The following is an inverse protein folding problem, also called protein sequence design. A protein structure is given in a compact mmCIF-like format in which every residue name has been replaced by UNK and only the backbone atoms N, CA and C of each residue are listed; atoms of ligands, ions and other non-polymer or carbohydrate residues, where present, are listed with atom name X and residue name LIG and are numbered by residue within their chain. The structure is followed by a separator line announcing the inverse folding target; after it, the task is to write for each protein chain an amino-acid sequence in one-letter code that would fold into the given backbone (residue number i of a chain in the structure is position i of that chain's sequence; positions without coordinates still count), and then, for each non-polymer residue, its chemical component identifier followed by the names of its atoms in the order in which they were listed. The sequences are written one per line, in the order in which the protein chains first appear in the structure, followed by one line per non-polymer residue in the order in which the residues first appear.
data_IF_799462439943
#
_entry.id   IF_799462439943
#
_cell.length_a   1.000
_cell.length_b   1.000
_cell.length_c   1.000
_cell.angle_alpha   90.00
_cell.angle_beta   90.00
_cell.angle_gamma   90.00
#
_symmetry.space_group_name_H-M   'P 1'
#
loop_
_entity.id
_entity.type
_entity.pdbx_description
1 polymer ?
#
# COMPACT_ATOMS: atom_id res chain seq x y z
N UNK A 1 -12.68 -6.10 16.90
CA UNK A 1 -12.23 -5.84 17.99
C UNK A 1 -10.45 -5.81 17.22
N UNK A 2 -9.86 -4.86 18.51
CA UNK A 2 -8.31 -4.23 18.01
C UNK A 2 -7.51 -5.29 18.38
N UNK A 3 -6.29 -5.80 17.87
CA UNK A 3 -5.31 -7.23 17.87
C UNK A 3 -4.10 -6.54 18.11
N UNK A 4 -3.57 -6.18 19.06
CA UNK A 4 -2.41 -6.17 20.00
C UNK A 4 -1.23 -7.57 20.10
N UNK A 5 -0.16 -7.32 19.10
CA UNK A 5 0.41 -8.74 19.25
C UNK A 5 1.56 -8.75 20.25
N UNK A 6 1.94 -9.89 20.69
CA UNK A 6 2.90 -10.30 21.50
C UNK A 6 4.35 -10.47 20.67
N UNK A 7 5.04 -10.13 21.23
CA UNK A 7 6.94 -10.18 20.70
C UNK A 7 6.61 -11.46 19.68
N UNK A 8 5.98 -12.70 19.68
CA UNK A 8 6.50 -13.87 19.14
C UNK A 8 5.49 -13.31 17.82
N UNK A 9 4.13 -12.69 17.86
CA UNK A 9 3.70 -12.07 17.15
C UNK A 9 4.13 -11.53 15.62
N UNK A 10 5.11 -10.57 16.21
CA UNK A 10 5.83 -9.92 15.61
C UNK A 10 6.97 -9.83 14.79
N UNK A 11 7.94 -10.83 15.58
CA UNK A 11 8.62 -11.55 14.85
C UNK A 11 8.20 -12.39 13.72
N UNK A 12 7.02 -12.58 13.53
CA UNK A 12 6.53 -13.80 12.51
C UNK A 12 5.82 -12.39 11.41
N UNK A 13 5.63 -11.59 11.80
CA UNK A 13 4.85 -10.34 11.04
C UNK A 13 6.19 -9.84 10.66
N UNK A 14 7.01 -9.60 11.17
CA UNK A 14 8.66 -9.20 10.47
C UNK A 14 9.37 -9.83 9.80
N UNK A 15 8.97 -11.30 9.65
CA UNK A 15 9.15 -12.40 8.64
C UNK A 15 8.33 -12.26 7.18
N UNK A 16 7.04 -11.85 7.51
CA UNK A 16 6.69 -11.80 6.33
C UNK A 16 6.62 -10.21 5.60
N UNK A 17 6.32 -9.17 6.19
CA UNK A 17 7.07 -8.08 5.93
C UNK A 17 8.15 -7.92 5.17
N UNK A 18 9.23 -9.26 5.60
CA UNK A 18 10.08 -8.56 4.87
C UNK A 18 10.29 -9.37 3.36
N UNK A 19 9.60 -10.92 3.54
CA UNK A 19 9.27 -11.09 1.93
C UNK A 19 9.05 -10.28 1.21
N UNK A 20 7.63 -9.52 1.84
CA UNK A 20 6.35 -8.46 1.47
C UNK A 20 7.83 -7.68 0.30
N UNK A 21 7.90 -6.64 0.79
CA UNK A 21 9.13 -5.76 0.73
C UNK A 21 10.05 -6.29 -0.62
N UNK A 22 10.65 -7.26 -0.28
CA UNK A 22 11.29 -7.85 -1.40
C UNK A 22 10.62 -8.04 -2.35
N UNK A 23 9.62 -8.82 -2.45
CA UNK A 23 8.81 -9.31 -3.47
C UNK A 23 7.99 -7.83 -4.11
N UNK A 24 7.93 -6.67 -3.54
CA UNK A 24 8.00 -5.26 -3.90
C UNK A 24 8.75 -4.33 -4.86
N UNK A 25 9.88 -4.60 -4.70
CA UNK A 25 11.16 -4.53 -4.70
C UNK A 25 11.30 -5.01 -5.47
N UNK A 26 11.41 -6.78 -6.47
CA UNK A 26 11.32 -7.17 -7.68
C UNK A 26 10.59 -6.40 -8.43
N UNK A 27 9.14 -6.86 -7.99
CA UNK A 27 7.81 -5.90 -9.02
C UNK A 27 8.42 -5.01 -9.53
N UNK A 28 8.86 -3.69 -9.06
CA UNK A 28 9.46 -2.33 -8.96
C UNK A 28 10.44 -2.20 -10.10
N UNK A 29 11.60 -3.36 -9.54
CA UNK A 29 12.40 -3.57 -10.52
C UNK A 29 12.02 -4.19 -12.58
N UNK A 30 10.82 -4.40 -12.03
CA UNK A 30 10.01 -5.11 -13.45
C UNK A 30 9.19 -3.76 -14.36
N UNK A 31 9.11 -2.79 -13.87
CA UNK A 31 8.69 -1.71 -14.51
C UNK A 31 9.04 -0.98 -15.21
N UNK A 32 9.43 -1.90 -16.22
CA UNK A 32 10.05 -1.08 -17.81
C UNK A 32 8.73 -1.29 -18.75
N UNK A 33 9.42 -0.43 -20.16
CA UNK A 33 8.54 -0.97 -21.16
C UNK A 33 8.82 -1.84 -21.77
N UNK A 34 8.11 -2.44 -22.03
CA UNK A 34 7.37 -3.69 -22.80
C UNK A 34 7.11 -4.52 -21.77
N UNK A 35 7.61 -4.72 -20.99
CA UNK A 35 6.59 -5.52 -19.85
C UNK A 35 5.60 -5.57 -20.00
N UNK A 36 4.39 -6.74 -19.64
CA UNK A 36 3.18 -7.07 -19.27
C UNK A 36 3.04 -7.16 -17.81
N UNK A 37 2.07 -6.24 -17.67
CA UNK A 37 1.25 -6.91 -16.17
C UNK A 37 1.38 -7.51 -16.09
N UNK A 38 1.34 -9.27 -16.48
CA UNK A 38 0.68 -10.41 -16.48
C UNK A 38 2.33 -11.32 -15.88
N UNK A 39 3.44 -10.24 -16.60
CA UNK A 39 4.84 -11.10 -16.24
C UNK A 39 5.26 -10.46 -14.88
N UNK A 40 4.97 -9.43 -14.43
CA UNK A 40 5.26 -8.94 -13.05
C UNK A 40 4.24 -9.55 -11.94
N UNK A 41 3.26 -10.14 -12.33
CA UNK A 41 2.36 -11.30 -11.29
C UNK A 41 3.20 -12.46 -10.78
N UNK A 42 3.20 -13.31 -12.44
CA UNK A 42 4.15 -14.30 -12.46
C UNK A 42 5.43 -14.14 -11.37
N UNK A 43 6.26 -13.15 -11.32
CA UNK A 43 7.91 -12.85 -11.01
C UNK A 43 7.52 -13.33 -9.67
N UNK A 44 6.31 -12.03 -9.15
CA UNK A 44 5.98 -11.57 -7.81
C UNK A 44 5.46 -13.40 -7.23
N UNK A 45 4.84 -13.68 -8.17
CA UNK A 45 3.92 -15.26 -7.77
C UNK A 45 5.17 -16.29 -7.42
N UNK A 46 5.90 -16.39 -8.24
CA UNK A 46 7.21 -17.51 -7.97
C UNK A 46 8.17 -17.04 -7.51
N UNK A 47 8.81 -15.77 -6.49
CA UNK A 47 9.54 -15.32 -5.84
C UNK A 47 8.83 -15.50 -4.32
N UNK A 48 7.46 -15.32 -4.13
CA UNK A 48 6.62 -15.41 -3.13
C UNK A 48 6.88 -16.77 -2.79
N UNK A 49 6.05 -18.10 -3.35
CA UNK A 49 6.69 -19.15 -3.06
C UNK A 49 7.92 -19.81 -2.48
N UNK A 50 8.80 -19.16 -3.48
CA UNK A 50 10.30 -19.39 -3.54
C UNK A 50 10.80 -19.19 -1.94
N UNK A 51 10.29 -18.61 -1.17
CA UNK A 51 10.39 -18.32 0.33
C UNK A 51 9.70 -19.41 1.29
N UNK A 52 8.89 -20.25 0.45
CA UNK A 52 8.43 -21.07 1.74
C UNK A 52 6.75 -20.02 2.10
N UNK A 53 6.63 -18.96 1.33
CA UNK A 53 5.42 -18.08 1.76
C UNK A 53 4.08 -18.27 0.60
N UNK A 54 2.88 -17.27 1.01
CA UNK A 54 2.14 -17.88 0.12
C UNK A 54 1.56 -16.56 -0.52
N UNK A 55 0.97 -15.45 -1.68
CA UNK A 55 0.48 -14.63 -2.01
C UNK A 55 -0.73 -14.44 -1.09
N UNK A 56 -0.70 -13.20 -0.61
CA UNK A 56 -2.16 -12.78 0.65
C UNK A 56 -3.23 -12.36 0.01
N UNK A 57 -3.00 -12.07 -1.91
CA UNK A 57 -4.04 -11.78 -2.26
C UNK A 57 -4.95 -12.79 -3.40
N UNK A 58 -4.19 -13.70 -3.74
CA UNK A 58 -4.34 -14.52 -4.64
C UNK A 58 -5.64 -15.81 -3.80
N UNK A 59 -6.89 -15.24 -4.63
CA UNK A 59 -8.43 -15.57 -4.31
C UNK A 59 -8.70 -15.24 -3.35
N UNK A 60 -7.80 -14.07 -2.39
CA UNK A 60 -8.66 -13.24 -1.11
C UNK A 60 -9.98 -12.75 -1.72
N UNK A 61 -11.29 -12.85 -1.23
CA UNK A 61 -12.66 -12.46 -1.34
C UNK A 61 -12.95 -12.72 -3.39
N UNK A 62 -12.10 -13.51 -3.76
CA UNK A 62 -12.17 -13.83 -5.20
C UNK A 62 -11.04 -13.00 -6.08
N UNK A 63 -10.00 -12.15 -5.63
CA UNK A 63 -9.12 -11.61 -6.59
C UNK A 63 -8.27 -12.83 -7.32
N UNK A 64 -8.23 -12.77 -8.45
CA UNK A 64 -7.72 -13.77 -9.09
C UNK A 64 -6.20 -13.77 -9.58
N UNK A 65 -5.29 -12.85 -9.08
CA UNK A 65 -3.63 -12.42 -9.02
C UNK A 65 -2.96 -12.65 -7.54
N UNK A 66 -1.52 -12.63 -7.94
CA UNK A 66 -0.73 -12.83 -6.23
C UNK A 66 -0.76 -10.97 -6.32
N UNK A 67 -0.73 -10.34 -7.33
CA UNK A 67 -0.06 -8.86 -6.97
C UNK A 67 -1.03 -7.97 -7.68
N UNK A 68 -1.58 -6.73 -6.85
CA UNK A 68 -1.85 -6.11 -7.76
C UNK A 68 -1.13 -4.95 -8.45
N UNK A 69 -1.57 -4.58 -9.80
CA UNK A 69 -0.51 -3.72 -10.58
C UNK A 69 -1.56 -2.49 -11.04
N UNK A 70 -1.77 -1.61 -11.15
CA UNK A 70 -2.33 -0.25 -11.10
C UNK A 70 -1.88 0.83 -11.75
N UNK A 71 -2.23 0.75 -13.04
CA UNK A 71 -1.54 2.10 -14.21
C UNK A 71 -2.11 3.03 -14.64
N UNK A 72 -1.95 4.45 -14.22
CA UNK A 72 -1.71 5.58 -14.52
C UNK A 72 -2.92 6.69 -13.43
N UNK A 73 -4.35 5.52 -13.94
CA UNK A 73 -5.18 6.45 -13.71
C UNK A 73 -5.72 5.37 -13.14
N UNK A 74 -5.56 3.79 -12.56
CA UNK A 74 -6.23 3.19 -11.59
C UNK A 74 -5.50 3.23 -10.32
N UNK A 75 -6.07 3.50 -9.41
CA UNK A 75 -5.37 3.79 -8.17
C UNK A 75 -5.08 2.74 -7.78
N UNK A 76 -5.84 1.45 -7.42
CA UNK A 76 -5.35 0.51 -6.46
C UNK A 76 -6.27 -0.59 -7.00
N UNK A 77 -6.43 -2.09 -6.75
CA UNK A 77 -6.75 -3.63 -7.15
C UNK A 77 -6.67 -3.61 -8.78
N UNK A 78 -5.84 -2.99 -9.53
CA UNK A 78 -5.29 -3.27 -10.55
C UNK A 78 -5.16 -4.91 -11.03
N UNK A 79 -5.87 -5.34 -12.07
CA UNK A 79 -5.64 -6.82 -12.87
C UNK A 79 -4.85 -7.06 -13.11
N UNK A 80 -4.03 -7.88 -12.94
CA UNK A 80 -2.84 -8.25 -14.07
C UNK A 80 -3.21 -8.76 -15.28
N UNK A 81 -2.59 -8.18 -16.56
CA UNK A 81 -3.36 -9.16 -17.64
C UNK A 81 -2.50 -8.67 -18.69
N UNK A 82 -2.87 -8.56 -19.62
CA UNK A 82 -1.92 -8.70 -20.93
C UNK A 82 -1.47 -7.00 -21.45
N UNK A 83 -1.82 -5.88 -20.63
CA UNK A 83 -1.27 -4.85 -20.94
C UNK A 83 0.13 -4.75 -20.60
N UNK A 84 0.79 -4.16 -21.57
CA UNK A 84 1.85 -3.89 -22.37
C UNK A 84 2.45 -2.47 -21.38
N UNK A 85 3.47 -2.56 -21.02
CA UNK A 85 3.89 -0.91 -19.92
C UNK A 85 4.45 -0.01 -21.09
N UNK A 86 4.42 1.02 -20.66
CA UNK A 86 4.97 1.89 -22.21
C UNK A 86 6.07 3.25 -21.15
N UNK A 87 7.08 3.68 -21.68
CA UNK A 87 7.54 4.96 -21.69
C UNK A 87 6.44 5.96 -20.76
N UNK A 88 6.61 6.26 -20.22
CA UNK A 88 5.42 7.69 -19.70
C UNK A 88 4.38 6.81 -18.37
N UNK A 89 4.39 5.73 -18.34
CA UNK A 89 3.07 5.15 -17.57
C UNK A 89 3.77 5.64 -16.30
N UNK A 90 3.07 5.79 -15.11
CA UNK A 90 3.00 5.33 -13.56
C UNK A 90 2.42 3.94 -13.04
N UNK A 91 3.29 3.09 -12.24
CA UNK A 91 2.77 1.74 -11.79
C UNK A 91 2.52 1.86 -10.64
N UNK A 92 1.31 1.52 -9.69
CA UNK A 92 1.56 1.25 -8.58
C UNK A 92 1.62 -0.11 -8.34
N UNK A 93 2.46 -0.46 -7.84
CA UNK A 93 2.75 -2.82 -7.59
C UNK A 93 2.09 -2.76 -6.17
N UNK A 94 1.09 -3.33 -5.30
CA UNK A 94 0.50 -4.03 -4.38
C UNK A 94 0.64 -5.23 -4.23
N UNK A 95 1.48 -5.75 -2.92
CA UNK A 95 1.75 -7.14 -3.10
C UNK A 95 1.86 -7.22 -1.09
N UNK A 96 0.55 -8.47 -1.28
CA UNK A 96 0.90 -9.23 0.34
C UNK A 96 1.37 -10.32 0.69
N UNK A 97 1.91 -10.77 1.47
CA UNK A 97 2.72 -12.08 1.71
C UNK A 97 2.58 -12.90 2.83
N UNK A 98 2.07 -13.83 2.59
CA UNK A 98 1.47 -14.47 3.89
C UNK A 98 2.17 -15.67 4.57
N UNK A 99 2.86 -16.09 5.53
CA UNK A 99 3.83 -17.06 6.54
C UNK A 99 3.86 -16.94 8.23
N UNK A 100 4.21 -17.94 7.88
CA UNK A 100 4.26 -18.63 9.70
C UNK A 100 2.63 -18.36 10.66
N UNK A 101 1.39 -18.07 9.39
CA UNK A 101 0.14 -17.27 9.81
C UNK A 101 -0.06 -16.34 10.53
N UNK A 102 0.53 -14.90 9.68
CA UNK A 102 0.70 -13.96 9.57
C UNK A 102 0.98 -13.26 7.91
N UNK A 103 0.30 -11.88 7.79
CA UNK A 103 0.50 -11.25 6.68
C UNK A 103 1.61 -10.11 6.53
N UNK A 104 2.28 -9.90 5.58
CA UNK A 104 2.79 -8.46 5.48
C UNK A 104 1.90 -7.84 4.21
N UNK A 105 2.08 -6.66 4.25
CA UNK A 105 1.10 -5.65 3.47
C UNK A 105 2.05 -4.50 2.99
N UNK A 106 2.02 -4.24 1.29
CA UNK A 106 2.99 -3.05 1.12
C UNK A 106 2.67 -2.67 -0.27
N UNK A 107 2.38 -1.18 -0.52
CA UNK A 107 2.50 -0.73 -2.19
C UNK A 107 3.76 0.48 -2.03
N UNK A 108 4.06 0.65 -3.91
CA UNK A 108 4.46 1.36 -4.12
C UNK A 108 4.35 2.18 -5.73
N UNK A 109 4.05 3.53 -6.03
CA UNK A 109 4.29 3.97 -7.19
C UNK A 109 5.85 3.93 -7.89
N UNK A 110 5.79 2.64 -8.92
CA UNK A 110 6.94 3.42 -9.84
C UNK A 110 6.98 4.13 -11.26
N UNK A 111 7.85 4.75 -12.16
CA UNK A 111 8.11 5.32 -12.98
C UNK A 111 8.34 4.22 -14.25
N UNK A 112 7.53 3.88 -15.17
CA UNK A 112 7.99 2.91 -16.17
C UNK A 112 8.62 4.19 -17.22
N UNK A 113 10.21 4.39 -17.28
CA UNK A 113 11.00 4.99 -18.13
C UNK A 113 11.03 6.20 -17.90
N UNK A 114 11.03 7.21 -18.64
CA UNK A 114 10.76 8.74 -18.15
C UNK A 114 9.67 9.06 -18.10
N UNK A 115 9.32 9.68 -16.92
CA UNK A 115 8.27 10.83 -16.91
C UNK A 115 7.56 11.57 -16.74
N UNK A 116 6.59 12.41 -16.82
CA UNK A 116 6.54 13.85 -16.42
C UNK A 116 6.79 14.33 -15.26
N UNK A 117 7.34 15.55 -15.00
CA UNK A 117 7.48 15.99 -13.65
C UNK A 117 6.28 15.97 -12.84
N UNK A 118 4.98 15.72 -13.31
CA UNK A 118 3.69 15.97 -12.43
C UNK A 118 3.92 14.93 -12.37
N UNK A 119 3.88 13.72 -12.80
CA UNK A 119 3.72 12.40 -12.06
C UNK A 119 4.85 12.11 -11.19
N UNK A 120 5.94 12.66 -11.36
CA UNK A 120 7.08 12.39 -10.39
C UNK A 120 6.87 12.58 -8.79
N UNK A 121 6.39 14.17 -9.23
CA UNK A 121 6.02 14.84 -8.19
C UNK A 121 4.40 14.53 -7.31
N UNK A 122 3.80 14.20 -7.74
CA UNK A 122 2.69 12.62 -7.55
C UNK A 122 3.37 11.83 -6.19
N UNK A 123 4.46 10.91 -7.50
CA UNK A 123 4.97 9.54 -6.48
C UNK A 123 5.35 10.14 -5.36
N UNK A 124 6.26 10.90 -5.33
CA UNK A 124 6.73 11.73 -3.85
C UNK A 124 6.25 12.30 -3.18
N UNK A 125 4.98 12.74 -2.94
CA UNK A 125 4.27 13.08 -2.18
C UNK A 125 3.57 12.20 -1.41
N UNK A 126 2.88 11.37 -2.92
CA UNK A 126 2.47 10.29 -2.27
C UNK A 126 3.04 9.65 -1.08
N UNK A 127 4.25 9.24 -1.75
CA UNK A 127 5.23 8.54 -0.90
C UNK A 127 5.49 9.65 0.20
N UNK A 128 5.86 10.93 0.39
CA UNK A 128 5.89 11.26 1.83
C UNK A 128 4.96 11.18 2.53
N UNK A 129 3.34 11.32 2.08
CA UNK A 129 2.69 11.82 3.28
C UNK A 129 2.02 10.82 3.95
N UNK A 130 2.92 9.08 3.36
CA UNK A 130 2.71 8.10 4.09
C UNK A 130 3.95 8.65 5.14
N UNK A 131 4.84 9.04 5.23
CA UNK A 131 6.32 9.30 6.12
C UNK A 131 5.52 10.28 7.61
N UNK A 132 4.84 11.10 7.19
CA UNK A 132 4.02 12.30 7.49
C UNK A 132 3.38 11.75 8.68
N UNK A 133 2.04 10.81 7.77
CA UNK A 133 1.79 9.71 8.82
C UNK A 133 2.41 9.34 9.66
N UNK A 134 3.41 8.12 9.35
CA UNK A 134 3.99 7.31 10.04
C UNK A 134 4.97 8.30 11.08
N UNK A 135 4.97 9.39 11.28
CA UNK A 135 5.88 10.08 12.39
C UNK A 135 4.68 10.28 13.35
N UNK A 136 3.27 10.35 13.34
CA UNK A 136 2.23 10.42 13.98
C UNK A 136 1.82 8.96 14.41
N UNK A 137 2.14 7.38 14.12
CA UNK A 137 2.05 6.38 14.54
C UNK A 137 2.48 6.03 15.95
N UNK A 138 2.39 6.99 17.04
CA UNK A 138 3.15 6.46 18.00
C UNK A 138 2.20 6.03 19.21
N UNK A 139 2.37 5.64 20.24
CA UNK A 139 1.66 4.95 21.32
C UNK A 139 1.20 6.67 22.16
N UNK A 140 -0.39 5.83 22.21
CA UNK A 140 -1.09 7.23 22.95
C UNK A 140 -2.02 8.36 22.05
N UNK A 141 -1.28 8.55 20.68
CA UNK A 141 -2.18 9.34 19.77
C UNK A 141 -2.99 8.38 19.18
N UNK A 142 -3.40 9.15 18.62
CA UNK A 142 -4.97 8.38 18.01
C UNK A 142 -4.70 7.86 16.08
N UNK A 143 -5.84 7.63 15.75
CA UNK A 143 -6.18 6.97 14.22
C UNK A 143 -5.67 8.25 13.14
N UNK A 144 -6.87 9.24 13.89
CA UNK A 144 -6.90 10.43 13.20
C UNK A 144 -5.74 11.25 13.05
N UNK A 145 -4.71 11.25 14.26
CA UNK A 145 -3.61 11.91 13.78
C UNK A 145 -2.83 11.36 12.83
N UNK A 146 -2.61 10.45 12.63
CA UNK A 146 -2.06 9.87 11.25
C UNK A 146 -2.67 10.20 9.94
N UNK A 147 -4.47 10.14 9.62
CA UNK A 147 -4.69 9.79 8.62
C UNK A 147 -4.95 11.78 9.20
N UNK A 148 -4.73 12.74 9.28
CA UNK A 148 -4.90 14.23 9.41
C UNK A 148 -3.06 14.36 8.70
N UNK A 149 -2.25 14.09 9.28
CA UNK A 149 -0.81 14.23 9.13
C UNK A 149 -1.03 14.19 7.27
N UNK A 150 -1.43 12.71 7.08
CA UNK A 150 -1.22 12.42 5.54
C UNK A 150 -2.15 13.60 4.81
N UNK A 151 -3.40 13.94 5.19
CA UNK A 151 -4.34 14.42 4.21
C UNK A 151 -3.50 15.97 4.27
N UNK A 152 -3.06 16.69 5.13
CA UNK A 152 -2.82 18.07 5.40
C UNK A 152 -1.60 18.28 4.45
N UNK A 153 -0.33 16.87 4.44
CA UNK A 153 0.68 17.01 3.31
C UNK A 153 -0.32 17.19 1.81
N UNK A 154 -0.92 16.07 1.75
CA UNK A 154 -1.13 15.51 0.20
C UNK A 154 -1.48 17.34 -0.26
N UNK A 155 -3.05 17.35 0.63
CA UNK A 155 -3.52 18.72 -0.07
C UNK A 155 -2.99 19.71 0.27
N UNK A 156 -1.94 20.04 0.79
CA UNK A 156 -1.33 21.14 0.83
C UNK A 156 -0.02 20.76 -0.51
N UNK A 157 -0.12 20.06 -1.04
CA UNK A 157 0.87 19.80 -2.49
C UNK A 157 -0.55 20.00 -3.47
N UNK A 158 -1.70 20.49 -3.20
CA UNK A 158 -2.32 20.93 -4.68
C UNK A 158 -3.04 19.01 -4.56
N UNK A 159 -2.85 18.08 -4.06
CA UNK A 159 -3.27 16.73 -4.67
C UNK A 159 -4.54 16.40 -3.80
N UNK A 160 -4.97 15.29 -3.75
CA UNK A 160 -6.66 15.19 -3.18
C UNK A 160 -5.94 13.65 -3.06
N UNK A 161 -6.43 13.18 -1.92
CA UNK A 161 -7.04 11.69 -1.23
C UNK A 161 -8.04 10.92 -1.12
N UNK A 162 -8.10 10.30 -1.46
CA UNK A 162 -9.23 8.92 -1.69
C UNK A 162 -9.41 8.95 -0.17
N UNK A 163 -11.06 8.99 -0.52
CA UNK A 163 -11.96 8.77 0.70
C UNK A 163 -12.61 7.36 0.69
N UNK A 164 -12.75 6.04 -0.16
CA UNK A 164 -13.91 5.50 -0.32
C UNK A 164 -12.74 4.25 0.82
N UNK A 165 -11.12 4.50 0.27
CA UNK A 165 -10.47 3.31 0.89
C UNK A 165 -9.59 3.34 1.54
N UNK A 166 -9.24 2.54 2.50
CA UNK A 166 -8.67 2.94 4.02
C UNK A 166 -7.27 2.33 3.94
N UNK A 167 -6.88 2.56 5.13
CA UNK A 167 -6.14 1.44 5.69
C UNK A 167 -6.41 0.82 6.89
N UNK A 168 -5.71 -0.36 7.40
CA UNK A 168 -6.19 -1.35 8.19
C UNK A 168 -5.14 -2.02 8.95
N UNK A 169 -5.85 -2.49 10.17
CA UNK A 169 -5.27 -3.71 10.56
C UNK A 169 -4.54 -4.98 9.98
N UNK A 170 -3.36 -5.18 9.99
CA UNK A 170 -2.80 -6.43 9.80
C UNK A 170 -2.17 -7.36 10.40
N UNK A 171 -2.48 -8.92 10.45
CA UNK A 171 -2.05 -9.45 11.29
C UNK A 171 -2.41 -10.99 10.82
N UNK A 172 -3.30 -11.71 11.14
CA UNK A 172 -3.68 -13.31 11.14
C UNK A 172 -4.56 -13.67 9.78
N UNK A 173 -5.35 -11.89 10.01
CA UNK A 173 -5.89 -11.75 8.74
C UNK A 173 -5.42 -11.07 8.00
N UNK A 174 -6.00 -10.68 6.72
CA UNK A 174 -5.30 -9.61 5.89
C UNK A 174 -5.64 -8.24 6.35
N UNK A 175 -6.70 -8.03 6.63
CA UNK A 175 -7.66 -7.34 6.97
C UNK A 175 -8.09 -7.47 8.34
N UNK A 176 -7.69 -6.12 9.33
CA UNK A 176 -8.17 -6.78 10.79
C UNK A 176 -8.58 -4.77 11.17
N UNK A 177 -9.30 -4.87 12.16
CA UNK A 177 -9.59 -3.57 13.07
C UNK A 177 -8.25 -3.39 13.29
N UNK A 178 -8.11 -2.24 13.34
CA UNK A 178 -9.39 -0.72 13.23
C UNK A 178 -8.77 -0.22 11.98
N UNK A 179 -9.94 0.22 10.88
CA UNK A 179 -9.78 1.26 9.86
C UNK A 179 -8.94 1.69 9.77
N UNK A 180 -7.94 2.87 9.21
CA UNK A 180 -7.06 3.64 8.96
C UNK A 180 -7.41 4.90 7.82
N UNK A 181 -8.40 5.38 7.92
CA UNK A 181 -8.45 6.22 6.57
C UNK A 181 -7.17 7.52 6.65
N UNK A 182 -7.29 7.82 5.45
CA UNK A 182 -6.10 8.69 5.49
C UNK A 182 -6.67 10.21 5.07
N UNK A 183 -7.66 10.57 5.76
CA UNK A 183 -8.39 11.82 5.93
C UNK A 183 -9.16 12.02 7.17
N UNK A 184 -9.10 12.96 7.94
CA UNK A 184 -10.15 13.47 8.82
C UNK A 184 -9.14 14.83 9.71
N UNK A 185 -10.40 14.91 10.99
CA UNK A 185 -9.67 15.82 11.64
C UNK A 185 -9.30 15.35 12.90
N UNK A 186 -7.54 15.60 13.52
CA UNK A 186 -7.00 15.16 14.36
C UNK A 186 -7.46 15.12 15.60
N UNK A 187 -7.18 14.20 16.49
CA UNK A 187 -7.61 13.93 17.88
C UNK A 187 -8.52 12.57 18.18
N UNK A 188 -9.13 12.17 16.91
CA UNK A 188 -10.47 10.76 17.12
C UNK A 188 -9.67 9.72 16.66
N UNK A 189 -10.78 8.55 16.94
CA UNK A 189 -10.62 7.36 16.59
C UNK A 189 -10.07 7.01 17.60
N UNK A 190 -9.54 5.28 18.03
CA UNK A 190 -9.06 4.45 18.85
C UNK A 190 -7.57 5.06 19.24
N UNK A 191 -7.13 5.09 19.95
CA UNK A 191 -5.89 5.05 20.22
C UNK A 191 -4.68 3.75 20.14
N UNK A 192 -3.41 4.42 19.49
CA UNK A 192 -2.66 3.69 19.14
C UNK A 192 -1.68 2.93 20.64
N UNK A 193 -1.98 1.71 20.32
CA UNK A 193 -1.48 0.97 21.32
C UNK A 193 -0.03 -0.10 21.23
N UNK A 194 0.84 0.14 21.73
CA UNK A 194 2.03 -0.78 21.58
C UNK A 194 1.77 -1.88 20.96
N UNK A 195 2.19 -2.69 20.16
CA UNK A 195 1.74 -3.70 19.86
C UNK A 195 0.85 -3.79 18.89
N UNK A 196 0.34 -2.83 18.37
CA UNK A 196 -0.37 -2.69 17.42
C UNK A 196 0.01 -3.17 15.71
N UNK A 197 -0.39 -3.63 14.94
CA UNK A 197 0.20 -3.74 13.49
C UNK A 197 -0.61 -3.16 12.39
N UNK A 198 -0.57 -2.16 11.70
CA UNK A 198 -1.30 -1.64 10.71
C UNK A 198 -1.00 -1.03 9.69
N UNK A 199 -1.45 -0.88 8.12
CA UNK A 199 -1.68 -0.58 7.18
C UNK A 199 -1.73 0.51 6.93
N UNK A 200 -0.87 1.43 6.51
CA UNK A 200 -1.07 2.77 6.48
C UNK A 200 -0.88 3.03 4.93
N UNK A 201 -1.55 3.59 4.19
CA UNK A 201 -2.14 3.64 2.69
C UNK A 201 -2.11 4.66 1.86
N UNK A 202 -1.39 5.82 2.01
CA UNK A 202 -2.16 6.78 1.26
C UNK A 202 -2.55 6.33 -0.17
N UNK A 203 -3.32 6.80 -0.79
CA UNK A 203 -3.73 6.95 -2.24
C UNK A 203 -4.33 7.91 -2.67
N UNK A 204 -3.26 8.67 -3.30
CA UNK A 204 -3.52 10.24 -3.89
C UNK A 204 -3.50 10.51 -5.24
N UNK A 205 -5.11 11.39 -6.09
CA UNK A 205 -5.02 11.58 -6.56
C UNK A 205 -4.23 12.92 -7.61
N UNK A 206 -4.03 12.86 -8.90
CA UNK A 206 -3.57 14.31 -9.57
C UNK A 206 -4.43 15.22 -9.67
N UNK A 207 -6.06 15.08 -9.31
CA UNK A 207 -7.12 15.58 -10.23
C UNK A 207 -8.36 15.45 -8.59
N UNK A 208 -9.31 15.38 -8.67
CA UNK A 208 -10.27 15.00 -7.68
C UNK A 208 -10.14 13.56 -6.90
N UNK A 209 -10.73 13.69 -5.77
CA UNK A 209 -10.89 12.48 -4.76
C UNK A 209 -11.61 11.52 -5.27
N UNK A 210 -12.47 12.10 -6.08
CA UNK A 210 -13.56 11.07 -6.82
C UNK A 210 -13.39 10.04 -7.48
N UNK A 211 -13.67 8.82 -7.22
CA UNK A 211 -13.45 7.59 -7.86
C UNK A 211 -14.34 6.55 -8.42
N UNK A 212 -13.71 6.07 -9.34
CA UNK A 212 -14.90 5.04 -9.72
C UNK A 212 -14.84 3.36 -10.11
N UNK A 213 -15.51 2.22 -9.41
CA UNK A 213 -15.21 1.08 -9.41
C UNK A 213 -15.27 0.39 -11.25
N UNK A 214 -14.47 -0.04 -11.91
CA UNK A 214 -14.81 -0.48 -13.41
C UNK A 214 -15.66 -2.16 -12.92
N UNK A 215 -15.93 -2.53 -14.11
CA UNK A 215 -16.98 -3.57 -13.98
C UNK A 215 -16.36 -4.72 -14.24
N UNK A 216 -14.90 -4.82 -13.92
CA UNK A 216 -14.23 -6.03 -13.36
C UNK A 216 -14.81 -6.54 -11.62
N UNK A 217 -15.00 -5.53 -11.03
CA UNK A 217 -15.54 -5.74 -9.63
C UNK A 217 -14.37 -5.35 -8.90
N UNK A 218 -13.11 -5.20 -9.18
CA UNK A 218 -11.97 -4.72 -8.64
C UNK A 218 -11.69 -3.38 -8.72
N UNK A 219 -10.34 -3.55 -10.10
CA UNK A 219 -10.10 -2.43 -10.67
C UNK A 219 -10.88 -0.71 -9.99
N UNK A 220 -9.75 0.19 -9.14
CA UNK A 220 -10.40 1.42 -8.80
C UNK A 220 -10.03 1.86 -9.99
N UNK A 221 -10.56 3.73 -10.47
CA UNK A 221 -9.87 4.08 -11.21
C UNK A 221 -10.49 5.83 -10.45
N UNK A 222 -9.33 6.91 -10.74
CA UNK A 222 -10.26 8.12 -10.87
C UNK A 222 -11.05 8.56 -11.83
N UNK A 223 -11.79 9.30 -11.32
CA UNK A 223 -13.53 10.14 -12.15
C UNK A 223 -13.03 10.71 -13.03
N UNK A 224 -11.80 11.32 -13.00
CA UNK A 224 -11.32 12.19 -14.04
C UNK A 224 -10.64 11.71 -14.82
N UNK A 225 -9.74 10.89 -14.66
CA UNK A 225 -8.70 9.70 -15.75
C UNK A 225 -7.30 10.66 -15.27
N UNK A 226 -6.92 11.82 -14.61
CA UNK A 226 -5.89 11.94 -14.10
C UNK A 226 -5.16 10.90 -13.23
N UNK A 227 -4.10 11.12 -13.36
CA UNK A 227 -2.53 9.96 -12.48
C UNK A 227 -3.33 9.81 -11.34
N UNK A 228 -2.95 8.85 -10.66
CA UNK A 228 -3.24 8.33 -9.17
C UNK A 228 -1.91 7.73 -8.47
N UNK A 229 -1.28 7.49 -7.67
CA UNK A 229 -0.02 6.94 -6.63
C UNK A 229 -1.00 6.64 -5.42
N UNK A 230 -0.29 5.38 -5.12
CA UNK A 230 -0.20 4.59 -3.85
C UNK A 230 1.26 4.02 -3.71
N UNK A 231 1.37 4.09 -1.91
CA UNK A 231 2.23 4.11 -1.34
C UNK A 231 2.12 3.24 0.25
N UNK A 232 2.20 2.94 0.55
CA UNK A 232 1.44 1.94 1.66
C UNK A 232 3.15 1.03 2.52
N UNK A 233 2.69 0.81 3.89
CA UNK A 233 3.69 0.25 4.72
C UNK A 233 2.84 -0.54 5.48
N UNK A 234 3.30 -1.81 6.01
CA UNK A 234 2.66 -2.33 7.39
C UNK A 234 3.60 -1.62 8.29
N UNK A 235 3.11 -1.10 9.33
CA UNK A 235 4.21 -0.85 10.49
C UNK A 235 3.56 -1.31 11.93
N UNK A 236 4.37 -0.95 12.56
CA UNK A 236 4.32 -1.74 14.25
C UNK A 236 4.21 -0.40 15.05
N UNK A 237 3.38 -0.31 15.89
CA UNK A 237 3.54 0.66 16.49
C UNK A 237 4.13 0.14 17.93
N UNK A 238 5.08 0.97 18.47
CA UNK A 238 6.46 0.52 19.59
C UNK A 238 6.39 1.57 20.96
N UNK A 239 6.53 1.18 22.09
CA UNK A 239 6.89 2.51 22.66
C UNK A 239 7.60 3.77 22.53
N UNK A 240 8.10 3.70 21.64
CA UNK A 240 9.15 4.74 20.91
C UNK A 240 8.49 4.88 19.26
N UNK A 241 9.63 5.20 18.85
CA UNK A 241 9.70 5.65 17.23
C UNK A 241 9.20 4.64 16.80
N UNK A 242 8.07 4.34 15.27
CA UNK A 242 7.15 3.59 15.40
C UNK A 242 8.09 2.96 14.41
N UNK A 243 8.04 1.08 13.88
CA UNK A 243 8.93 0.00 12.73
C UNK A 243 8.06 0.05 11.93
N UNK A 244 9.10 0.27 10.74
CA UNK A 244 8.05 -0.22 9.22
C UNK A 244 8.72 -1.91 9.27
N UNK A 245 7.70 -2.58 9.30
CA UNK A 245 7.99 -4.18 8.80
C UNK A 245 7.86 -4.40 7.46
N UNK A 246 7.73 -4.14 6.76
CA UNK A 246 8.03 -4.08 5.39
C UNK A 246 8.79 -2.97 4.73
N UNK A 247 10.03 -2.41 5.41
CA UNK A 247 10.90 -1.84 4.71
C UNK A 247 11.86 -2.94 3.75
N UNK A 248 12.75 -2.65 2.85
CA UNK A 248 13.40 -3.34 2.29
C UNK A 248 14.64 -3.57 3.17
N UNK A 249 15.80 -4.67 2.44
CA UNK A 249 16.49 -4.78 3.60
C UNK A 249 17.65 -3.81 3.07
N UNK A 250 18.40 -3.75 4.47
CA UNK A 250 19.71 -2.28 4.10
C UNK A 250 20.62 -3.09 2.96
#
# INVERSE_FOLDING_TARGET
MIIVKSEREIELMRRAGKITAAARALAGEMVKPGVTTREIDKAVFHFIRSQGAEPSFLNYNGYPASVCVSVNDEIIHGIPGPRVLKEGDIVSVDVGAYIGGFHGDCAATYPCGKISEEAQRLIDVTRQSFFEGFAQAREGNRISDVSHAVQAYVEANGFSVVREYVGHGVGRNMHEAPEIPNFGAPGHGPKLLRGMTIAVEPMVNAGTAAIRQMSDGWTVKTRDGKYAAHYENTILITAGEPEILTAPAP
#
